data_IF_928155878089
#
_entry.id   IF_928155878089
#
_cell.length_a   1.000
_cell.length_b   1.000
_cell.length_c   1.000
_cell.angle_alpha   90.00
_cell.angle_beta   90.00
_cell.angle_gamma   90.00
#
_symmetry.space_group_name_H-M   'P 1'
#
loop_
_entity.id
_entity.type
_entity.pdbx_description
1 polymer ?
#
# COMPACT_ATOMS: atom_id res chain seq x y z
N UNK A 1 -6.75 5.82 1.45
CA UNK A 1 -7.06 7.00 2.94
C UNK A 1 -7.75 8.17 3.24
N UNK A 2 -6.88 9.05 1.79
CA UNK A 2 -7.95 10.51 1.76
C UNK A 2 -9.45 10.20 1.44
N UNK A 3 -9.93 9.58 0.54
CA UNK A 3 -11.06 9.61 0.49
C UNK A 3 -12.34 9.09 1.47
N UNK A 4 -11.44 8.24 2.77
CA UNK A 4 -12.19 7.60 3.55
C UNK A 4 -12.23 8.81 4.80
N UNK A 5 -10.39 9.92 4.78
CA UNK A 5 -11.10 10.68 6.04
C UNK A 5 -12.26 11.76 5.47
N UNK A 6 -12.40 12.11 4.19
CA UNK A 6 -12.88 12.88 3.44
C UNK A 6 -14.47 12.02 3.65
N UNK A 7 -14.84 11.43 3.85
CA UNK A 7 -15.93 10.73 3.69
C UNK A 7 -16.31 9.62 4.98
N UNK A 8 -15.57 10.32 6.13
CA UNK A 8 -15.63 9.95 7.35
C UNK A 8 -17.38 8.81 7.67
N UNK A 9 -18.19 9.22 7.27
CA UNK A 9 -19.58 9.15 7.72
C UNK A 9 -19.69 7.57 7.06
N UNK A 10 -19.27 7.65 6.09
CA UNK A 10 -19.42 6.61 4.97
C UNK A 10 -18.30 5.61 5.40
N UNK A 11 -17.62 5.55 6.20
CA UNK A 11 -16.69 4.74 6.48
C UNK A 11 -16.64 4.07 7.70
N UNK A 12 -16.52 2.49 7.96
CA UNK A 12 -16.97 1.81 8.98
C UNK A 12 -15.73 1.47 10.16
N UNK A 13 -14.79 1.39 9.17
CA UNK A 13 -13.37 1.10 9.98
C UNK A 13 -12.47 1.13 8.32
N UNK A 14 -11.28 1.22 8.97
CA UNK A 14 -9.73 1.10 8.02
C UNK A 14 -9.40 -0.02 8.37
N UNK A 15 -8.79 -0.39 7.48
CA UNK A 15 -7.76 -1.37 7.28
C UNK A 15 -6.61 -1.24 6.24
N UNK A 16 -5.11 -0.74 7.04
CA UNK A 16 -4.27 -0.50 6.47
C UNK A 16 -3.29 -1.66 6.26
N UNK A 17 -2.89 -1.62 4.83
CA UNK A 17 -1.68 -2.54 4.96
C UNK A 17 -0.19 -2.22 3.43
N UNK A 18 0.33 -2.32 3.95
CA UNK A 18 2.22 -1.97 3.41
C UNK A 18 1.75 -0.76 2.28
N UNK A 19 1.43 0.24 3.18
CA UNK A 19 1.43 1.61 2.41
C UNK A 19 2.02 2.68 3.35
N UNK A 20 1.94 4.02 2.43
CA UNK A 20 2.36 5.04 3.50
C UNK A 20 1.45 6.23 3.12
N UNK A 21 1.93 7.18 4.24
CA UNK A 21 1.22 8.03 3.85
C UNK A 21 2.69 9.45 3.55
N UNK A 22 2.27 9.80 1.97
CA UNK A 22 3.51 10.46 1.31
C UNK A 22 3.50 11.79 1.26
N UNK A 23 4.08 12.53 2.68
CA UNK A 23 4.54 13.51 2.84
C UNK A 23 5.21 14.25 2.63
N UNK A 24 6.36 13.56 1.32
CA UNK A 24 7.56 14.32 0.68
C UNK A 24 8.23 13.33 1.16
N UNK A 25 8.32 12.37 2.07
CA UNK A 25 9.13 11.32 2.63
C UNK A 25 8.92 10.12 1.98
N UNK A 26 9.57 9.58 1.10
CA UNK A 26 9.87 8.24 0.64
C UNK A 26 10.90 7.26 1.16
N UNK A 27 10.82 6.05 1.11
CA UNK A 27 11.68 4.84 0.90
C UNK A 27 12.55 4.91 0.55
N UNK A 28 13.84 4.36 0.33
CA UNK A 28 14.61 3.90 -0.88
C UNK A 28 14.33 2.88 -1.54
N UNK A 29 13.38 1.85 -1.30
CA UNK A 29 12.80 0.78 -2.18
C UNK A 29 12.13 1.47 -3.10
N UNK A 30 11.02 2.56 -2.57
CA UNK A 30 9.95 3.17 -3.51
C UNK A 30 10.79 4.35 -4.37
N UNK A 31 11.97 4.74 -4.23
CA UNK A 31 12.25 5.41 -4.86
C UNK A 31 12.94 4.65 -6.21
N UNK A 32 13.28 3.32 -5.87
CA UNK A 32 14.13 2.32 -6.92
C UNK A 32 12.60 1.86 -7.81
N UNK A 33 11.51 1.83 -7.16
CA UNK A 33 10.41 1.53 -8.20
C UNK A 33 9.81 2.66 -8.72
N UNK A 34 9.76 3.76 -8.55
CA UNK A 34 9.51 4.79 -9.00
C UNK A 34 10.51 5.01 -9.91
N UNK A 35 11.95 4.38 -10.24
CA UNK A 35 12.79 4.88 -11.01
C UNK A 35 12.56 4.23 -12.08
N UNK A 36 12.18 3.08 -11.58
CA UNK A 36 11.78 1.48 -12.55
C UNK A 36 10.95 1.90 -13.50
N UNK A 37 9.13 2.45 -12.65
CA UNK A 37 8.42 2.36 -13.45
C UNK A 37 8.24 3.74 -14.29
N UNK A 38 9.09 4.95 -14.05
CA UNK A 38 9.89 5.77 -15.10
C UNK A 38 10.19 5.56 -16.31
N UNK A 39 11.15 4.47 -16.60
CA UNK A 39 12.04 4.53 -17.15
C UNK A 39 11.05 2.94 -18.03
N UNK A 40 10.16 2.17 -17.66
CA UNK A 40 9.29 1.46 -18.37
C UNK A 40 8.08 1.98 -18.21
N UNK A 41 7.57 2.34 -19.07
CA UNK A 41 6.09 2.77 -19.30
C UNK A 41 5.09 1.76 -19.75
N UNK A 42 5.87 0.60 -20.27
CA UNK A 42 5.35 -0.43 -20.68
C UNK A 42 5.63 -1.88 -19.60
N UNK A 43 4.63 -1.50 -18.43
CA UNK A 43 5.42 -2.26 -17.32
C UNK A 43 4.90 -3.48 -17.22
N UNK A 44 6.07 -3.97 -17.07
CA UNK A 44 5.95 -6.36 -17.14
C UNK A 44 4.80 -6.55 -15.77
N UNK A 45 3.57 -6.46 -16.10
CA UNK A 45 2.44 -6.05 -14.85
C UNK A 45 2.61 -7.48 -13.96
N UNK A 46 2.47 -8.69 -14.49
CA UNK A 46 3.15 -9.88 -13.82
C UNK A 46 3.90 -10.14 -13.27
N UNK A 47 5.43 -9.68 -14.13
CA UNK A 47 6.31 -10.04 -13.57
C UNK A 47 6.56 -8.87 -12.09
N UNK A 48 6.34 -7.64 -12.28
CA UNK A 48 6.44 -6.69 -11.11
C UNK A 48 5.62 -7.55 -10.02
N UNK A 49 3.86 -7.62 -9.97
CA UNK A 49 3.91 -8.86 -8.84
C UNK A 49 4.20 -9.83 -8.35
N UNK A 50 4.41 -10.79 -9.56
CA UNK A 50 5.83 -11.77 -8.79
C UNK A 50 7.15 -11.75 -8.03
N UNK A 51 8.01 -10.42 -8.65
CA UNK A 51 9.15 -9.76 -7.60
C UNK A 51 8.34 -9.49 -6.75
N UNK A 52 7.20 -8.98 -6.42
CA UNK A 52 7.26 -8.43 -5.07
C UNK A 52 6.05 -9.08 -4.45
N UNK A 53 6.00 -10.48 -4.20
CA UNK A 53 5.83 -11.84 -3.91
C UNK A 53 6.95 -12.20 -2.91
N UNK A 54 6.68 -13.02 -1.63
CA UNK A 54 7.56 -13.96 -0.98
C UNK A 54 7.34 -15.57 -1.63
N UNK A 55 6.48 -16.07 -2.39
CA UNK A 55 5.82 -16.85 -2.73
C UNK A 55 5.86 -16.93 -4.37
N UNK A 56 6.57 -18.54 -5.24
CA UNK A 56 6.34 -17.60 -6.36
C UNK A 56 4.83 -18.20 -6.56
N UNK A 57 3.81 -17.45 -7.57
CA UNK A 57 2.80 -17.73 -7.91
C UNK A 57 2.74 -18.62 -9.22
N UNK A 58 1.79 -19.28 -9.28
CA UNK A 58 0.93 -19.87 -10.89
C UNK A 58 1.31 -18.83 -12.21
N UNK A 59 1.63 -19.79 -12.89
CA UNK A 59 1.52 -18.86 -14.14
C UNK A 59 0.68 -18.38 -14.10
N UNK A 60 -1.06 -19.03 -14.47
CA UNK A 60 -2.21 -18.62 -14.99
C UNK A 60 -2.74 -17.21 -13.74
N UNK A 61 -1.97 -17.18 -12.83
CA UNK A 61 -2.33 -16.36 -11.60
C UNK A 61 -1.83 -15.05 -12.24
N UNK A 62 0.03 -15.38 -12.84
CA UNK A 62 0.63 -14.42 -12.97
C UNK A 62 0.15 -13.85 -14.77
N UNK A 63 -0.63 -14.70 -15.26
CA UNK A 63 -1.40 -13.76 -16.55
C UNK A 63 -2.25 -13.54 -16.55
N UNK A 64 -3.15 -13.69 -15.22
CA UNK A 64 -4.50 -12.65 -14.33
C UNK A 64 -4.62 -11.70 -14.40
N UNK A 65 -2.71 -11.22 -13.54
CA UNK A 65 -2.81 -10.05 -13.55
C UNK A 65 -2.18 -9.31 -14.71
N UNK A 66 -1.86 -9.41 -15.93
CA UNK A 66 -1.64 -8.88 -17.45
C UNK A 66 -2.93 -9.09 -17.99
N UNK A 67 -3.71 -9.86 -18.05
CA UNK A 67 -4.59 -10.09 -18.57
C UNK A 67 -5.94 -8.76 -19.12
N UNK A 68 -5.70 -7.77 -18.16
CA UNK A 68 -6.45 -6.04 -17.76
C UNK A 68 -5.52 -5.40 -18.67
N UNK A 69 -4.64 -5.38 -18.87
CA UNK A 69 -3.04 -4.56 -19.46
C UNK A 69 -2.70 -5.14 -21.10
N UNK A 70 -3.67 -5.49 -22.05
CA UNK A 70 -3.52 -6.10 -23.56
C UNK A 70 -2.29 -5.23 -24.00
N UNK A 71 -2.23 -4.02 -23.95
CA UNK A 71 -1.05 -3.13 -24.68
C UNK A 71 -0.43 -2.07 -23.56
N UNK A 72 0.75 -1.21 -24.19
CA UNK A 72 0.80 -0.14 -23.35
C UNK A 72 0.14 0.68 -23.03
N UNK A 73 -1.03 1.50 -23.98
CA UNK A 73 -1.56 2.41 -23.36
C UNK A 73 -2.70 2.20 -22.22
N UNK A 74 -3.51 0.99 -22.21
CA UNK A 74 -3.71 0.29 -21.20
C UNK A 74 -3.37 0.24 -19.85
N UNK A 75 -2.26 0.30 -19.66
CA UNK A 75 -0.45 0.56 -18.42
C UNK A 75 -0.37 1.65 -18.31
N UNK A 76 -1.14 2.95 -18.91
CA UNK A 76 -0.42 4.02 -18.43
C UNK A 76 -1.23 4.84 -17.04
N UNK A 77 -1.88 4.21 -16.63
CA UNK A 77 -2.32 4.39 -15.02
C UNK A 77 -1.24 3.88 -14.28
N UNK A 78 -1.05 2.79 -14.08
CA UNK A 78 -0.27 1.81 -13.39
C UNK A 78 1.29 2.29 -13.32
N UNK A 79 1.74 2.76 -14.82
CA UNK A 79 3.44 3.67 -15.05
C UNK A 79 2.99 4.99 -14.33
N UNK A 80 2.13 5.30 -14.23
CA UNK A 80 2.04 6.93 -13.44
C UNK A 80 2.08 7.01 -12.18
N UNK A 81 0.99 6.06 -11.22
CA UNK A 81 0.83 6.29 -10.35
C UNK A 81 2.10 6.54 -9.05
N UNK A 82 3.60 5.81 -9.27
CA UNK A 82 4.23 5.85 -8.67
C UNK A 82 5.14 7.38 -8.97
N UNK A 83 4.62 8.30 -10.07
CA UNK A 83 5.26 9.42 -9.93
C UNK A 83 4.56 10.49 -9.62
N UNK A 84 2.67 10.19 -9.14
CA UNK A 84 2.30 11.02 -8.72
C UNK A 84 2.69 11.22 -7.11
N UNK A 85 3.39 10.42 -6.68
CA UNK A 85 3.57 10.30 -5.41
C UNK A 85 4.44 11.31 -5.06
N UNK A 86 4.40 12.28 -3.85
CA UNK A 86 5.30 13.63 -3.29
C UNK A 86 6.25 12.95 -3.11
N UNK A 87 7.63 13.48 -3.52
CA UNK A 87 8.73 13.01 -2.97
C UNK A 87 9.82 14.28 -2.14
N UNK A 88 9.31 15.44 -2.46
CA UNK A 88 9.42 16.90 -1.40
C UNK A 88 8.18 17.08 -1.05
N UNK A 89 8.56 17.97 -0.08
CA UNK A 89 7.54 18.78 1.15
C UNK A 89 6.68 19.50 0.04
N UNK A 90 7.51 20.28 -0.93
CA UNK A 90 6.59 20.78 -1.90
C UNK A 90 5.98 20.79 -3.14
N UNK A 91 6.10 18.85 -2.88
CA UNK A 91 5.27 18.36 -4.35
C UNK A 91 3.92 18.92 -4.32
N UNK A 92 3.47 18.44 -5.35
CA UNK A 92 2.17 18.50 -6.00
C UNK A 92 1.64 17.17 -4.84
N UNK A 93 0.24 17.13 -4.04
CA UNK A 93 0.00 16.37 -3.24
C UNK A 93 0.67 16.56 -2.19
N UNK A 94 1.67 17.05 -1.95
CA UNK A 94 2.21 17.30 -0.20
C UNK A 94 1.38 17.58 1.32
N UNK A 95 0.90 18.61 0.41
CA UNK A 95 -0.37 19.27 1.48
C UNK A 95 -1.44 18.68 1.57
N UNK A 96 -2.32 18.10 0.92
CA UNK A 96 -2.84 16.91 0.75
C UNK A 96 -3.00 15.95 1.86
N UNK A 97 -1.85 15.30 1.43
CA UNK A 97 -1.37 14.31 2.51
C UNK A 97 -0.94 14.73 4.15
N UNK A 98 -0.57 15.64 3.96
CA UNK A 98 -0.61 16.19 5.15
C UNK A 98 -1.85 16.56 5.99
N UNK A 99 -2.74 16.96 5.08
CA UNK A 99 -4.09 17.22 5.82
C UNK A 99 -4.82 15.59 5.85
N UNK A 100 -4.14 14.90 5.07
CA UNK A 100 -5.38 13.18 5.37
C UNK A 100 -4.37 12.67 6.84
N UNK A 101 -3.30 13.29 7.07
CA UNK A 101 -2.64 12.89 8.23
C UNK A 101 -3.30 13.67 9.25
N UNK A 102 -3.31 14.80 9.34
CA UNK A 102 -4.02 15.40 10.62
C UNK A 102 -5.02 14.84 10.75
N UNK A 103 -6.33 14.32 9.83
CA UNK A 103 -7.31 13.81 10.26
C UNK A 103 -7.62 12.25 10.80
N UNK A 104 -6.15 11.80 10.17
CA UNK A 104 -6.65 10.17 10.71
C UNK A 104 -5.80 10.16 12.20
N UNK A 105 -5.24 11.49 12.50
CA UNK A 105 -4.47 11.38 14.19
C UNK A 105 -5.68 11.87 15.16
N UNK A 106 -7.44 12.26 14.33
CA UNK A 106 -8.09 12.04 14.85
C UNK A 106 -9.18 11.54 14.66
N UNK A 107 -9.09 10.21 13.85
CA UNK A 107 -9.80 9.44 13.65
C UNK A 107 -10.47 8.06 14.43
N UNK A 108 -11.59 8.31 14.95
CA UNK A 108 -12.39 7.75 16.25
C UNK A 108 -13.17 6.13 15.68
N UNK A 109 -12.95 5.69 14.83
CA UNK A 109 -13.58 4.20 14.36
C UNK A 109 -12.89 2.96 14.19
N UNK A 110 -13.22 1.64 14.72
CA UNK A 110 -12.07 0.76 13.94
C UNK A 110 -11.27 1.25 13.06
N UNK A 111 -9.84 0.55 13.71
CA UNK A 111 -8.82 0.24 12.50
C UNK A 111 -7.71 -0.84 12.95
N UNK A 112 -7.42 -1.34 11.56
CA UNK A 112 -5.96 -2.78 11.96
C UNK A 112 -5.17 -2.20 11.35
N UNK A 113 -3.77 -2.13 11.56
CA UNK A 113 -2.71 -1.97 10.75
C UNK A 113 -1.84 -3.15 10.84
N UNK A 114 -1.45 -3.55 9.52
CA UNK A 114 -0.84 -4.73 9.33
C UNK A 114 0.14 -5.26 7.78
N UNK A 115 1.41 -5.23 8.33
CA UNK A 115 2.30 -5.11 7.39
C UNK A 115 2.92 -6.14 7.16
N UNK A 116 3.64 -6.49 6.34
CA UNK A 116 4.35 -7.95 6.40
C UNK A 116 6.12 -7.78 6.75
N UNK A 117 6.18 -8.93 7.12
CA UNK A 117 8.07 -8.66 7.07
C UNK A 117 9.11 -8.63 6.29
N UNK A 118 8.54 -9.16 4.79
CA UNK A 118 9.57 -8.87 4.08
C UNK A 118 9.08 -8.23 3.00
N UNK A 119 8.53 -6.88 3.03
CA UNK A 119 8.21 -6.05 2.18
C UNK A 119 9.49 -4.87 1.73
N UNK A 120 9.84 -4.77 1.21
CA UNK A 120 11.46 -3.82 1.16
C UNK A 120 10.68 -2.21 0.76
N UNK A 121 9.65 -2.00 0.59
CA UNK A 121 9.44 -0.85 -0.06
C UNK A 121 8.59 -0.42 1.56
N UNK A 122 7.83 -0.73 2.26
CA UNK A 122 7.07 -0.66 3.36
C UNK A 122 8.03 -1.32 4.97
N UNK A 123 9.30 -1.10 5.04
CA UNK A 123 9.65 -1.87 6.16
C UNK A 123 9.35 -2.27 7.17
N UNK A 124 8.98 -3.63 7.39
CA UNK A 124 8.19 -3.77 9.41
C UNK A 124 9.74 -3.60 10.47
N UNK A 125 9.32 -2.94 11.65
CA UNK A 125 7.97 -2.70 12.35
C UNK A 125 7.81 -1.48 11.83
N UNK A 126 8.56 -0.39 10.91
CA UNK A 126 9.22 1.16 11.28
C UNK A 126 7.75 1.56 10.11
N UNK A 127 6.82 0.91 9.15
CA UNK A 127 5.93 1.68 8.37
C UNK A 127 4.70 1.55 9.22
N UNK A 128 4.31 0.31 9.58
CA UNK A 128 3.17 -0.06 10.18
C UNK A 128 3.27 0.99 11.49
N UNK A 129 4.30 0.67 12.41
CA UNK A 129 4.34 1.66 13.44
C UNK A 129 4.09 2.99 13.33
N UNK A 130 4.30 3.64 12.14
CA UNK A 130 3.97 5.17 12.31
C UNK A 130 2.22 5.06 12.13
N UNK A 131 1.88 4.06 11.58
CA UNK A 131 0.14 4.58 11.56
C UNK A 131 -0.45 3.76 12.67
N UNK A 132 0.09 2.87 13.88
CA UNK A 132 -0.11 2.95 15.12
C UNK A 132 -0.40 3.75 15.49
N UNK A 133 1.01 4.64 15.69
CA UNK A 133 1.28 5.75 16.61
C UNK A 133 0.17 6.89 15.81
N UNK A 134 0.16 7.34 15.14
CA UNK A 134 -0.59 8.25 14.49
C UNK A 134 -2.61 8.29 14.94
N UNK A 135 -2.77 6.58 14.70
CA UNK A 135 -4.08 6.32 14.72
C UNK A 135 -4.66 5.98 15.95
N UNK A 136 -5.45 6.70 16.87
CA UNK A 136 -5.93 6.67 18.06
C UNK A 136 -6.40 5.31 18.35
N UNK A 137 -6.88 4.56 17.59
CA UNK A 137 -8.00 3.43 17.16
C UNK A 137 -7.27 2.38 16.72
N UNK A 138 -6.26 2.44 16.30
CA UNK A 138 -5.31 1.59 15.56
C UNK A 138 -4.37 0.05 16.63
N UNK A 139 -4.54 0.38 17.75
CA UNK A 139 -3.67 -0.64 18.37
C UNK A 139 -2.65 -1.06 18.54
N UNK A 140 -1.62 -2.32 18.52
CA UNK A 140 -0.65 -3.00 18.02
C UNK A 140 -0.61 -3.18 16.41
N UNK A 141 0.24 -3.14 15.91
CA UNK A 141 0.39 -3.54 14.42
C UNK A 141 0.30 -4.98 14.60
N UNK A 142 -0.20 -6.21 13.33
CA UNK A 142 -0.44 -7.29 12.99
C UNK A 142 1.04 -7.52 12.22
N UNK A 143 1.69 -8.21 12.40
CA UNK A 143 2.74 -8.74 11.94
C UNK A 143 2.45 -10.00 10.79
N UNK A 144 2.46 -10.04 9.89
CA UNK A 144 1.97 -11.12 8.57
C UNK A 144 3.30 -11.77 8.30
N UNK A 145 3.51 -12.50 8.57
CA UNK A 145 4.63 -13.47 8.72
C UNK A 145 5.10 -14.51 7.40
N UNK A 146 5.72 -13.99 7.00
CA UNK A 146 6.96 -14.45 5.15
C UNK A 146 5.87 -13.86 3.79
N UNK A 147 5.34 -12.90 4.07
CA UNK A 147 4.52 -12.16 3.13
C UNK A 147 6.03 -11.36 2.66
N UNK A 148 5.49 -10.70 1.18
CA UNK A 148 5.98 -9.48 0.78
C UNK A 148 5.04 -8.71 0.80
N UNK A 149 5.38 -7.48 -0.68
CA UNK A 149 4.79 -6.39 -0.80
C UNK A 149 3.26 -6.51 -0.59
N UNK A 150 2.74 -7.23 -1.68
CA UNK A 150 1.50 -8.29 -2.07
C UNK A 150 1.28 -9.34 -1.12
N UNK A 151 1.16 -9.14 0.44
CA UNK A 151 1.23 -9.74 0.87
C UNK A 151 -0.37 -10.57 0.82
N UNK A 152 -1.45 -9.99 -0.01
CA UNK A 152 -2.41 -10.68 -0.39
C UNK A 152 -2.61 -11.71 -1.37
N UNK A 153 -1.47 -12.36 -1.88
CA UNK A 153 -0.82 -13.41 -2.34
C UNK A 153 -0.31 -14.22 -1.96
N UNK A 154 0.71 -13.89 -1.13
CA UNK A 154 1.56 -14.55 -0.40
C UNK A 154 0.90 -15.27 1.54
N UNK A 155 -0.14 -14.45 1.94
CA UNK A 155 -1.26 -14.49 2.85
C UNK A 155 -2.39 -13.75 3.30
N UNK A 156 -2.78 -14.65 1.89
CA UNK A 156 -4.46 -13.96 1.86
C UNK A 156 -5.86 -14.48 3.13
N UNK A 157 -5.25 -15.75 3.46
CA UNK A 157 -6.53 -16.19 4.36
C UNK A 157 -6.17 -15.76 5.85
N UNK A 158 -4.51 -15.09 5.67
CA UNK A 158 -4.53 -14.88 7.46
C UNK A 158 -4.88 -13.06 7.09
N UNK A 159 -4.67 -12.02 6.25
CA UNK A 159 -5.01 -11.35 5.67
C UNK A 159 -6.40 -11.07 6.00
N UNK A 160 -7.39 -11.53 5.19
CA UNK A 160 -8.60 -12.31 5.72
C UNK A 160 -9.28 -12.11 6.91
N UNK A 161 -8.68 -12.84 7.57
CA UNK A 161 -8.83 -13.59 9.14
C UNK A 161 -9.13 -12.02 10.30
N UNK A 162 -7.68 -11.48 9.88
CA UNK A 162 -7.25 -10.24 10.46
C UNK A 162 -8.69 -9.22 10.30
N UNK A 163 -9.03 -8.80 9.03
CA UNK A 163 -10.33 -8.13 8.94
C UNK A 163 -11.45 -8.53 9.41
N UNK A 164 -11.62 -9.90 9.28
CA UNK A 164 -13.06 -10.60 10.15
C UNK A 164 -13.03 -9.95 11.46
N UNK A 165 -11.58 -10.05 12.10
CA UNK A 165 -11.99 -9.94 13.14
C UNK A 165 -11.56 -8.31 13.89
N UNK A 166 -11.13 -7.49 12.43
CA UNK A 166 -11.90 -5.96 12.86
C UNK A 166 -13.14 -5.80 12.45
N UNK A 167 -13.67 -6.19 12.25
CA UNK A 167 -15.71 -6.07 11.71
C UNK A 167 -16.25 -7.01 12.47
N UNK A 168 -16.34 -7.74 13.03
CA UNK A 168 -16.79 -8.25 14.33
C UNK A 168 -17.53 -9.72 14.09
#
# INVERSE_FOLDING_TARGET
>A
LRWAVQNADRVAALAIFNTGLFTGRVSKGFLSWRDFAERTPDLPVGFVIQSATATALPDDVVAAYDAPFPNAASKAGAAQFPLLVPTSDDAVGAKEMLAVTDALSRWGKPALVAFSDMDPVFPYPQAGQAFCDLIPTAGQQVKIDGASHFLQEDRGEHVAREVLTLLG
#
